data_IF_661806269739
#
_entry.id   IF_661806269739
#
_cell.length_a   1.000
_cell.length_b   1.000
_cell.length_c   1.000
_cell.angle_alpha   90.00
_cell.angle_beta   90.00
_cell.angle_gamma   90.00
#
_symmetry.space_group_name_H-M   'P 1'
#
loop_
_entity.id
_entity.type
_entity.pdbx_description
1 polymer ?
#
# COMPACT_ATOMS: atom_id res chain seq x y z
N UNK A 1 15.17 -23.74 31.66
CA UNK A 1 14.04 -23.05 32.18
C UNK A 1 12.97 -23.50 31.32
N UNK A 2 12.29 -24.14 32.06
CA UNK A 2 11.00 -24.88 31.46
C UNK A 2 10.00 -23.18 31.54
N UNK A 3 9.41 -23.07 30.60
CA UNK A 3 8.16 -22.12 30.51
C UNK A 3 7.18 -22.41 30.80
N UNK A 4 6.77 -22.42 32.10
CA UNK A 4 5.56 -23.55 32.77
C UNK A 4 4.16 -23.00 32.10
N UNK A 5 3.55 -23.63 31.10
CA UNK A 5 2.59 -23.04 30.50
C UNK A 5 1.05 -22.34 31.44
N UNK A 6 0.95 -22.98 32.56
CA UNK A 6 0.44 -22.31 34.11
C UNK A 6 0.58 -20.84 33.99
N UNK A 7 1.91 -20.62 34.09
CA UNK A 7 2.60 -19.06 34.61
C UNK A 7 2.80 -18.44 33.42
N UNK A 8 1.86 -19.00 31.92
CA UNK A 8 2.15 -18.02 30.67
C UNK A 8 0.46 -17.48 31.12
N UNK A 9 -0.50 -18.56 31.10
CA UNK A 9 -2.04 -18.38 31.41
C UNK A 9 -2.45 -17.63 32.35
N UNK A 10 -1.68 -17.38 33.92
CA UNK A 10 -2.08 -16.52 34.83
C UNK A 10 -1.03 -14.98 34.64
N UNK A 11 0.13 -14.98 33.80
CA UNK A 11 0.31 -13.52 33.11
C UNK A 11 -0.66 -12.99 32.22
N UNK A 12 -1.36 -13.70 31.57
CA UNK A 12 -2.21 -13.40 30.15
C UNK A 12 -3.44 -12.83 31.40
N UNK A 13 -4.31 -13.69 32.28
CA UNK A 13 -5.49 -13.17 33.05
C UNK A 13 -4.89 -12.23 33.73
N UNK A 14 -3.76 -12.07 34.34
CA UNK A 14 -3.68 -10.87 35.28
C UNK A 14 -3.54 -9.57 34.10
N UNK A 15 -2.75 -9.63 32.84
CA UNK A 15 -2.50 -8.45 32.08
C UNK A 15 -3.99 -8.30 31.45
N UNK A 16 -4.92 -9.20 31.56
CA UNK A 16 -6.02 -9.03 31.27
C UNK A 16 -7.21 -8.37 32.29
N UNK A 17 -6.90 -9.05 32.84
CA UNK A 17 -8.16 -7.93 34.36
C UNK A 17 -7.27 -6.83 34.25
N UNK A 18 -6.19 -6.77 34.03
CA UNK A 18 -5.36 -4.82 34.62
C UNK A 18 -6.07 -4.43 33.24
N UNK A 19 -5.68 -4.46 32.07
CA UNK A 19 -5.86 -3.64 30.89
C UNK A 19 -7.64 -3.92 30.96
N UNK A 20 -8.17 -4.39 31.40
CA UNK A 20 -10.07 -3.77 31.41
C UNK A 20 -10.24 -3.17 32.38
N UNK A 21 -9.44 -2.68 33.27
CA UNK A 21 -9.48 -1.72 34.46
C UNK A 21 -8.97 -0.35 33.68
N UNK A 22 -8.30 -0.36 32.76
CA UNK A 22 -7.14 0.94 31.89
C UNK A 22 -8.04 1.79 31.49
N UNK A 23 -7.40 2.67 30.66
CA UNK A 23 -8.38 3.55 29.27
C UNK A 23 -7.39 3.70 29.00
N UNK A 24 -6.88 2.87 27.48
CA UNK A 24 -5.79 3.08 26.54
C UNK A 24 -5.86 3.79 25.23
N UNK A 25 -5.05 4.08 24.51
CA UNK A 25 -4.91 5.21 23.25
C UNK A 25 -5.11 4.10 22.26
N UNK A 26 -5.70 4.26 21.08
CA UNK A 26 -5.24 3.34 19.66
C UNK A 26 -5.91 4.30 18.69
N UNK A 27 -5.43 3.93 17.18
CA UNK A 27 -6.25 4.38 16.32
C UNK A 27 -7.31 3.11 16.02
N UNK A 28 -8.33 3.72 15.72
CA UNK A 28 -9.25 2.81 14.78
C UNK A 28 -9.86 3.26 13.44
N UNK A 29 -10.37 2.29 12.81
CA UNK A 29 -10.78 2.17 11.65
C UNK A 29 -12.08 1.38 11.49
N UNK A 30 -13.11 1.99 10.63
CA UNK A 30 -14.67 1.71 10.89
C UNK A 30 -14.44 0.10 10.31
N UNK A 31 -15.15 -0.96 11.32
CA UNK A 31 -14.79 -2.30 11.03
C UNK A 31 -13.92 -2.96 11.32
N UNK A 32 -12.69 -2.24 11.41
CA UNK A 32 -11.44 -2.61 11.76
C UNK A 32 -11.24 -3.72 13.66
N UNK A 33 -10.17 -4.04 14.10
CA UNK A 33 -9.81 -4.73 15.42
C UNK A 33 -8.66 -3.82 15.51
N UNK A 34 -8.98 -2.95 17.07
CA UNK A 34 -7.86 -2.40 17.78
C UNK A 34 -7.08 -3.42 18.43
N UNK A 35 -6.07 -2.97 18.66
CA UNK A 35 -4.78 -4.15 18.54
C UNK A 35 -4.06 -3.48 19.88
N UNK A 36 -3.51 -3.78 20.63
CA UNK A 36 -3.21 -3.09 22.19
C UNK A 36 -1.69 -4.41 22.69
N UNK A 37 -0.41 -3.66 23.03
CA UNK A 37 0.26 -4.30 23.10
C UNK A 37 0.84 -4.21 24.87
N UNK A 38 0.41 -5.15 25.68
CA UNK A 38 0.87 -4.94 27.16
C UNK A 38 1.39 -6.14 27.46
N UNK A 39 2.81 -5.58 28.14
CA UNK A 39 3.75 -7.05 28.50
C UNK A 39 4.11 -7.54 27.72
N UNK A 40 4.71 -7.73 26.64
CA UNK A 40 4.53 -8.46 25.68
C UNK A 40 3.68 -9.14 24.70
N UNK A 41 2.28 -9.13 25.84
CA UNK A 41 0.51 -9.55 25.53
C UNK A 41 0.53 -8.92 24.06
N UNK A 42 -0.22 -9.59 23.12
CA UNK A 42 -0.93 -8.30 22.07
C UNK A 42 -2.58 -9.42 22.29
N UNK A 43 -3.19 -7.71 22.54
CA UNK A 43 -4.47 -7.96 22.50
C UNK A 43 -5.48 -7.28 20.90
N UNK A 44 -6.53 -7.84 20.76
CA UNK A 44 -7.16 -7.04 19.56
C UNK A 44 -8.39 -7.42 20.03
N UNK A 45 -9.26 -6.37 19.97
CA UNK A 45 -10.56 -6.34 19.82
C UNK A 45 -11.43 -5.94 19.10
N UNK A 46 -12.55 -5.74 19.10
CA UNK A 46 -13.87 -5.16 17.88
C UNK A 46 -13.84 -4.04 19.05
N UNK A 47 -14.29 -2.75 18.29
CA UNK A 47 -14.78 -1.66 18.97
C UNK A 47 -16.69 -2.23 18.78
N UNK A 48 -17.11 -2.01 20.10
CA UNK A 48 -18.24 -1.92 19.63
C UNK A 48 -19.20 -0.32 20.62
N UNK A 49 -18.98 0.28 19.31
CA UNK A 49 -19.73 1.77 19.74
C UNK A 49 -20.36 2.32 18.76
N UNK A 50 -21.68 2.36 19.06
CA UNK A 50 -22.81 3.45 17.96
C UNK A 50 -22.24 4.60 18.14
N UNK A 51 -21.05 5.22 18.78
CA UNK A 51 -21.06 6.40 19.31
C UNK A 51 -19.89 7.41 17.60
N UNK A 52 -18.88 8.48 18.35
CA UNK A 52 -18.77 9.43 17.09
C UNK A 52 -17.68 8.39 16.31
N UNK A 53 -16.96 7.55 16.58
CA UNK A 53 -16.03 6.72 16.11
C UNK A 53 -17.34 5.67 15.06
N UNK A 54 -17.90 5.63 15.08
CA UNK A 54 -18.96 4.39 14.46
C UNK A 54 -18.84 4.47 12.78
N UNK A 55 -18.56 5.28 12.31
CA UNK A 55 -18.59 5.04 10.88
C UNK A 55 -17.29 6.10 10.28
N UNK A 56 -16.67 6.86 11.50
CA UNK A 56 -15.26 7.34 10.97
C UNK A 56 -14.10 7.26 11.92
N UNK A 57 -12.71 6.92 11.12
CA UNK A 57 -11.84 6.99 11.59
C UNK A 57 -11.05 7.76 12.10
N UNK A 58 -10.50 7.53 13.57
CA UNK A 58 -9.45 8.61 14.23
C UNK A 58 -8.82 7.65 15.50
N UNK A 59 -8.39 8.68 16.18
CA UNK A 59 -8.19 8.02 17.62
C UNK A 59 -8.93 8.10 18.87
N UNK A 60 -9.29 7.05 19.41
CA UNK A 60 -10.31 6.78 20.37
C UNK A 60 -9.02 6.75 21.61
N UNK A 61 -10.02 7.38 23.11
CA UNK A 61 -9.59 6.33 24.51
C UNK A 61 -10.94 5.36 24.28
N UNK A 62 -10.04 3.98 24.99
CA UNK A 62 -10.75 2.71 24.74
C UNK A 62 -10.83 1.99 26.24
N UNK A 63 -11.78 1.35 26.35
CA UNK A 63 -11.59 0.48 28.00
C UNK A 63 -12.15 -1.17 26.91
N UNK A 64 -11.08 -2.11 27.58
CA UNK A 64 -11.83 -3.60 27.19
C UNK A 64 -13.03 -3.74 28.26
N UNK A 65 -14.16 -4.20 27.85
CA UNK A 65 -15.36 -4.37 28.24
C UNK A 65 -15.46 -5.92 28.53
N UNK A 66 -14.82 -6.98 27.37
CA UNK A 66 -15.19 -8.19 27.80
C UNK A 66 -13.21 -9.02 26.73
N UNK A 67 -13.53 -10.29 26.80
CA UNK A 67 -11.78 -10.43 26.09
C UNK A 67 -11.80 -10.30 25.21
N UNK A 68 -12.79 -9.61 23.94
CA UNK A 68 -12.71 -9.01 22.71
C UNK A 68 -13.17 -8.45 22.26
N UNK A 69 -13.97 -7.19 23.47
CA UNK A 69 -14.49 -6.23 23.13
C UNK A 69 -13.89 -4.79 23.62
N UNK A 70 -14.26 -4.05 22.58
CA UNK A 70 -13.56 -2.46 23.43
C UNK A 70 -14.49 -1.52 23.36
N UNK A 71 -14.97 -0.67 24.52
CA UNK A 71 -15.73 0.26 24.16
C UNK A 71 -14.95 1.73 24.35
N UNK A 72 -15.36 2.55 23.42
CA UNK A 72 -15.30 4.05 23.27
C UNK A 72 -15.82 4.66 24.29
N UNK A 73 -14.48 5.12 24.95
CA UNK A 73 -14.68 6.14 26.41
C UNK A 73 -14.74 7.64 26.07
N UNK A 74 -13.75 8.07 25.01
CA UNK A 74 -13.60 9.60 24.97
C UNK A 74 -12.85 9.94 23.58
N UNK A 75 -13.07 11.17 23.37
CA UNK A 75 -12.10 11.60 22.38
C UNK A 75 -10.78 12.01 22.92
N UNK A 76 -9.30 11.51 22.45
CA UNK A 76 -8.32 12.00 22.72
C UNK A 76 -7.61 13.34 22.31
N UNK A 77 -7.14 13.83 23.71
CA UNK A 77 -6.81 15.00 22.62
C UNK A 77 -5.98 15.32 22.19
N UNK A 78 -4.86 16.03 21.33
CA UNK A 78 -3.95 16.45 20.39
C UNK A 78 -2.71 15.68 21.18
N UNK A 79 -2.50 16.41 22.05
CA UNK A 79 -1.54 16.02 22.51
C UNK A 79 -1.15 14.54 23.46
N UNK A 80 -1.70 13.97 23.57
CA UNK A 80 -1.83 12.61 24.05
C UNK A 80 -1.77 11.51 22.55
N UNK A 81 -2.35 12.18 21.18
CA UNK A 81 -2.12 11.44 19.95
C UNK A 81 -1.01 11.52 19.91
N UNK A 82 -0.10 12.83 19.98
CA UNK A 82 1.58 13.08 19.49
C UNK A 82 2.63 12.14 20.03
N UNK A 83 1.98 12.13 21.63
CA UNK A 83 2.76 11.50 22.73
C UNK A 83 2.83 9.47 22.12
N UNK A 84 1.21 9.28 22.27
CA UNK A 84 1.60 7.72 21.05
C UNK A 84 2.05 7.79 20.10
N UNK A 85 2.27 8.78 19.14
CA UNK A 85 2.83 8.19 18.10
C UNK A 85 4.55 8.57 18.13
N UNK A 86 4.83 9.52 19.23
CA UNK A 86 5.90 9.61 19.21
C UNK A 86 6.61 8.17 20.23
N UNK A 87 5.85 7.08 20.29
CA UNK A 87 6.48 5.40 20.55
C UNK A 87 6.90 4.94 19.73
N UNK A 88 5.95 5.35 18.26
CA UNK A 88 6.31 4.64 17.24
C UNK A 88 7.76 4.67 16.18
N UNK A 89 8.13 3.77 15.56
CA UNK A 89 9.19 4.59 14.12
C UNK A 89 9.07 5.75 13.51
N UNK A 90 9.49 6.69 13.29
CA UNK A 90 9.10 7.50 12.19
C UNK A 90 9.73 7.40 10.79
N UNK A 91 8.46 7.45 9.92
CA UNK A 91 9.29 7.41 8.16
C UNK A 91 9.09 8.47 7.76
N UNK A 92 9.52 8.87 6.60
CA UNK A 92 9.13 10.16 6.12
C UNK A 92 8.97 9.68 4.69
N UNK A 93 7.31 9.84 4.22
CA UNK A 93 6.97 10.00 2.90
C UNK A 93 6.50 11.04 2.19
N UNK A 94 6.60 10.58 0.71
CA UNK A 94 6.01 12.04 -0.32
C UNK A 94 4.51 11.36 -1.07
N UNK A 95 3.85 11.95 -0.65
CA UNK A 95 2.50 11.54 -1.25
C UNK A 95 2.14 11.76 -2.37
N UNK A 96 1.28 11.06 -2.89
CA UNK A 96 1.25 10.65 -4.32
C UNK A 96 -0.49 11.11 -4.58
N UNK A 97 -1.47 10.33 -4.18
CA UNK A 97 -3.28 10.79 -4.25
C UNK A 97 -3.88 10.02 -3.42
N UNK A 98 -5.11 10.60 -3.02
CA UNK A 98 -5.96 9.82 -2.45
C UNK A 98 -6.64 8.68 -3.31
N UNK A 99 -7.01 7.93 -2.55
CA UNK A 99 -7.97 6.55 -3.42
C UNK A 99 -8.17 5.55 -2.10
N UNK A 100 -10.05 5.40 -1.85
CA UNK A 100 -10.43 5.22 -1.12
C UNK A 100 -10.59 5.84 0.30
N UNK A 101 -10.19 7.45 0.43
CA UNK A 101 -10.54 7.85 1.67
C UNK A 101 -8.89 7.50 2.06
N UNK A 102 -8.19 7.10 1.25
CA UNK A 102 -6.53 6.94 1.75
C UNK A 102 -5.26 7.21 1.19
N UNK A 103 -4.21 8.15 1.68
CA UNK A 103 -3.79 9.04 0.67
C UNK A 103 -1.98 8.15 0.70
N UNK A 104 -1.70 7.57 -0.32
CA UNK A 104 -0.64 7.20 -0.54
C UNK A 104 0.54 7.70 -0.25
N UNK A 105 1.67 6.65 -0.15
CA UNK A 105 2.91 7.61 -0.42
C UNK A 105 4.08 7.06 -0.45
N UNK A 106 5.28 7.33 -0.90
CA UNK A 106 6.55 6.21 -1.53
C UNK A 106 7.51 7.08 -0.13
N UNK A 107 8.74 6.47 0.00
CA UNK A 107 9.65 6.73 1.15
C UNK A 107 10.05 7.90 0.42
N UNK A 108 10.17 9.00 1.20
CA UNK A 108 11.00 10.37 0.56
C UNK A 108 12.66 9.96 0.92
N UNK A 109 12.77 9.70 1.63
CA UNK A 109 14.50 9.07 1.98
C UNK A 109 14.96 8.23 2.34
N UNK A 110 15.35 7.45 0.88
CA UNK A 110 15.92 6.67 0.66
C UNK A 110 17.48 6.07 1.45
N UNK A 111 17.67 7.20 2.76
CA UNK A 111 18.93 6.79 3.68
C UNK A 111 18.69 6.31 4.88
N UNK A 112 17.06 6.21 4.34
CA UNK A 112 16.46 6.05 6.02
C UNK A 112 16.23 4.04 6.06
N UNK A 113 17.73 3.44 5.93
CA UNK A 113 17.28 1.98 5.71
C UNK A 113 16.52 1.02 6.74
N UNK A 114 15.98 1.69 7.85
CA UNK A 114 14.72 1.20 8.87
C UNK A 114 14.03 0.66 8.17
N UNK A 115 13.37 1.52 6.85
CA UNK A 115 12.44 1.11 5.87
C UNK A 115 13.01 0.78 4.77
N UNK A 116 12.57 -0.33 3.74
CA UNK A 116 13.13 -0.79 2.53
C UNK A 116 11.80 -0.59 1.60
N UNK A 117 10.97 0.26 2.01
CA UNK A 117 9.11 0.52 0.74
C UNK A 117 9.79 0.61 -0.49
N UNK A 118 10.18 -0.08 -1.70
CA UNK A 118 9.70 -0.53 -2.87
C UNK A 118 8.69 0.33 -3.28
N UNK A 119 7.83 -0.55 -3.22
CA UNK A 119 6.28 0.06 -2.68
C UNK A 119 5.70 1.36 -2.32
N UNK A 120 4.46 2.20 -3.31
CA UNK A 120 3.24 3.09 -2.74
C UNK A 120 3.10 2.16 -1.32
N UNK A 121 2.78 3.23 -0.29
CA UNK A 121 2.35 2.56 0.95
C UNK A 121 1.01 3.26 1.89
N UNK A 122 0.01 2.78 2.14
CA UNK A 122 -1.12 3.54 2.43
C UNK A 122 -0.60 4.11 3.74
N UNK A 123 -1.17 5.78 3.76
CA UNK A 123 -1.46 6.70 5.48
C UNK A 123 -2.55 7.26 5.51
N UNK A 124 -2.64 6.21 6.74
CA UNK A 124 -3.97 6.61 7.63
C UNK A 124 -4.30 7.90 8.03
N UNK A 125 -5.28 8.27 8.16
CA UNK A 125 -5.77 9.49 9.08
C UNK A 125 -5.39 10.99 8.77
N UNK A 126 -5.08 10.84 7.65
CA UNK A 126 -4.16 12.21 6.82
C UNK A 126 -4.90 13.50 6.88
N UNK A 127 -4.57 14.38 7.65
CA UNK A 127 -5.10 15.91 7.60
C UNK A 127 -4.70 16.95 6.13
N UNK A 128 -5.31 17.28 5.74
CA UNK A 128 -5.36 18.08 4.83
C UNK A 128 -4.18 17.96 4.07
N UNK A 129 -3.89 17.02 3.43
CA UNK A 129 -3.02 16.12 2.42
C UNK A 129 -3.18 16.72 0.95
N UNK A 130 -1.92 16.89 0.34
CA UNK A 130 -2.13 17.13 -1.09
C UNK A 130 -1.22 16.12 -1.82
N UNK A 131 -1.33 16.10 -2.92
CA UNK A 131 -0.07 15.08 -3.96
C UNK A 131 1.36 16.10 -4.08
N UNK A 132 2.44 15.33 -3.59
CA UNK A 132 3.81 15.77 -3.50
C UNK A 132 4.31 16.16 -2.36
N UNK A 133 3.23 16.43 -1.37
CA UNK A 133 3.71 17.24 -0.06
C UNK A 133 4.63 15.66 0.59
N UNK A 134 5.78 16.06 1.10
CA UNK A 134 6.06 15.40 1.90
C UNK A 134 5.48 15.43 3.39
N UNK A 135 5.35 14.25 4.17
CA UNK A 135 5.04 13.84 5.23
C UNK A 135 5.71 13.66 6.40
N UNK A 136 5.61 13.15 8.10
CA UNK A 136 6.37 12.20 8.41
C UNK A 136 4.82 11.62 8.87
N UNK A 137 5.19 10.39 9.02
CA UNK A 137 4.20 9.16 9.38
C UNK A 137 4.84 8.60 10.42
N UNK A 138 4.21 7.61 11.01
CA UNK A 138 4.83 6.74 11.92
C UNK A 138 4.10 5.31 12.06
N UNK A 139 4.71 4.15 11.86
CA UNK A 139 4.85 2.97 11.58
C UNK A 139 4.57 2.08 12.82
N UNK A 140 3.25 0.93 13.28
CA UNK A 140 3.30 0.73 14.43
C UNK A 140 3.67 -1.01 14.05
N UNK A 141 4.38 -1.58 12.90
CA UNK A 141 4.23 -2.82 12.46
C UNK A 141 3.33 -3.08 11.05
N UNK A 142 1.90 -2.31 11.09
CA UNK A 142 0.86 -2.99 10.37
C UNK A 142 1.07 -1.71 9.13
N UNK A 143 0.44 -0.33 9.40
CA UNK A 143 0.00 0.44 9.29
C UNK A 143 0.92 2.03 9.68
N UNK A 144 0.52 2.74 8.13
CA UNK A 144 1.51 3.90 8.23
C UNK A 144 0.43 4.87 8.80
N UNK A 145 0.76 5.75 10.09
CA UNK A 145 -0.15 7.01 10.80
C UNK A 145 0.38 8.02 10.14
N UNK A 146 -0.29 9.02 9.61
CA UNK A 146 0.48 10.39 9.82
C UNK A 146 0.63 11.28 10.85
N UNK A 147 1.36 12.07 11.16
CA UNK A 147 1.93 12.74 12.14
C UNK A 147 1.51 13.97 11.53
N UNK A 148 2.58 14.58 10.68
CA UNK A 148 2.60 15.68 10.45
C UNK A 148 3.38 16.16 8.90
N UNK A 149 3.24 17.21 8.47
CA UNK A 149 4.20 17.81 7.68
C UNK A 149 5.14 18.00 7.86
N UNK A 150 5.84 17.34 6.77
CA UNK A 150 7.51 17.98 6.80
C UNK A 150 7.85 19.18 6.42
N UNK A 151 7.66 20.18 7.12
CA UNK A 151 7.74 21.94 7.38
C UNK A 151 9.18 21.68 6.60
N UNK A 152 10.24 21.57 6.78
CA UNK A 152 11.56 21.52 6.35
C UNK A 152 11.56 21.45 4.68
N UNK A 153 11.05 20.74 3.65
CA UNK A 153 10.49 20.47 2.67
C UNK A 153 10.05 21.86 1.93
N UNK A 154 10.03 22.31 0.91
CA UNK A 154 9.93 23.87 -0.07
C UNK A 154 8.55 23.37 -0.43
N UNK A 155 7.60 23.96 -0.30
CA UNK A 155 6.03 23.30 -0.59
C UNK A 155 6.22 23.98 -2.21
N UNK A 156 7.01 24.86 -2.71
CA UNK A 156 7.14 25.09 -4.33
C UNK A 156 7.51 24.23 -5.13
N UNK A 157 8.18 22.95 -4.55
CA UNK A 157 8.62 21.95 -5.64
C UNK A 157 7.46 21.61 -5.42
N UNK A 158 6.64 20.83 -4.58
CA UNK A 158 5.24 19.55 -5.10
C UNK A 158 4.25 20.45 -5.49
N UNK A 159 4.74 22.23 -5.60
CA UNK A 159 3.46 22.89 -6.65
C UNK A 159 3.72 22.66 -8.09
N UNK A 160 5.43 22.95 -8.51
CA UNK A 160 5.99 22.62 -9.46
C UNK A 160 5.60 21.30 -9.94
N UNK A 161 5.63 20.69 -9.50
CA UNK A 161 4.68 19.12 -9.88
C UNK A 161 3.40 19.32 -10.11
N UNK A 162 2.78 19.47 -9.61
CA UNK A 162 1.35 19.38 -9.67
C UNK A 162 1.09 20.23 -10.84
N UNK A 163 1.50 21.54 -11.19
CA UNK A 163 1.75 22.46 -12.52
C UNK A 163 2.23 21.69 -13.55
N UNK A 164 2.89 21.22 -13.40
CA UNK A 164 3.58 19.82 -14.03
C UNK A 164 2.86 18.81 -14.59
N UNK A 165 2.14 18.26 -13.82
CA UNK A 165 1.26 17.14 -14.09
C UNK A 165 -0.55 17.86 -14.78
N UNK A 166 -0.62 18.93 -14.32
CA UNK A 166 -2.06 19.87 -15.00
C UNK A 166 -1.39 20.29 -16.59
N UNK A 167 0.07 20.41 -17.18
CA UNK A 167 0.58 20.43 -18.70
C UNK A 167 0.65 18.98 -19.05
N UNK A 168 0.32 18.05 -18.62
CA UNK A 168 0.96 16.48 -19.33
C UNK A 168 2.29 16.95 -19.36
N UNK A 169 3.13 16.82 -18.86
CA UNK A 169 4.24 17.20 -18.54
C UNK A 169 5.02 15.55 -19.09
N UNK A 170 5.60 14.98 -19.81
CA UNK A 170 6.34 13.65 -19.60
C UNK A 170 7.26 13.44 -18.36
N UNK A 171 7.66 12.23 -17.83
CA UNK A 171 8.32 11.89 -16.61
C UNK A 171 9.79 12.25 -16.89
N UNK A 172 10.10 11.94 -18.38
CA UNK A 172 11.78 12.11 -18.36
C UNK A 172 12.17 13.60 -19.00
N UNK A 173 10.93 14.10 -19.08
CA UNK A 173 11.14 15.77 -19.35
C UNK A 173 10.84 17.03 -18.29
N UNK A 174 10.39 16.46 -17.20
CA UNK A 174 10.31 16.65 -15.79
C UNK A 174 11.99 17.66 -15.35
N UNK A 175 11.51 18.79 -15.19
CA UNK A 175 13.39 19.09 -14.93
C UNK A 175 12.47 20.50 -13.79
N UNK A 176 12.35 19.82 -12.23
CA UNK A 176 12.21 20.66 -11.60
C UNK A 176 13.62 20.90 -10.41
N UNK A 177 14.18 22.22 -10.39
CA UNK A 177 15.42 22.36 -9.46
C UNK A 177 14.91 22.15 -7.85
N UNK A 178 15.43 20.92 -7.26
CA UNK A 178 15.70 20.57 -6.02
C UNK A 178 14.64 19.34 -6.08
N UNK A 179 14.25 18.89 -6.96
CA UNK A 179 13.05 17.35 -6.72
C UNK A 179 14.55 16.40 -5.90
N UNK A 180 13.43 15.32 -5.06
CA UNK A 180 14.33 14.16 -4.91
C UNK A 180 13.58 12.99 -6.25
N UNK A 181 14.75 11.91 -6.03
CA UNK A 181 13.95 11.00 -6.78
C UNK A 181 13.16 10.20 -6.85
N UNK A 182 12.72 10.59 -5.08
CA UNK A 182 11.11 9.97 -4.53
C UNK A 182 10.36 10.74 -5.38
N UNK A 183 10.61 12.04 -5.67
CA UNK A 183 9.17 13.00 -5.56
C UNK A 183 8.88 12.66 -7.52
N UNK A 184 10.35 12.65 -8.25
CA UNK A 184 9.99 12.20 -9.52
C UNK A 184 9.58 10.85 -9.49
N UNK A 185 9.43 10.15 -8.78
CA UNK A 185 8.72 8.77 -8.88
C UNK A 185 7.69 8.76 -8.26
N UNK A 186 7.19 9.41 -7.40
CA UNK A 186 5.42 9.70 -7.16
C UNK A 186 5.00 10.40 -8.21
N UNK A 187 5.97 11.66 -9.27
CA UNK A 187 5.06 12.27 -10.25
C UNK A 187 4.88 11.14 -11.27
N UNK A 188 6.56 10.55 -11.57
CA UNK A 188 6.11 9.29 -12.68
C UNK A 188 4.88 8.29 -12.23
N UNK A 189 4.50 7.91 -10.96
CA UNK A 189 3.07 6.88 -10.90
C UNK A 189 1.79 7.71 -10.94
N UNK A 190 1.73 8.97 -10.73
CA UNK A 190 0.43 9.69 -10.87
C UNK A 190 0.36 10.08 -12.00
N UNK A 191 1.75 10.33 -13.35
CA UNK A 191 1.53 10.39 -14.59
C UNK A 191 0.81 9.23 -15.20
N UNK A 192 1.39 7.89 -14.75
CA UNK A 192 0.80 6.95 -16.00
C UNK A 192 -0.48 6.60 -15.22
N UNK A 193 -0.91 6.71 -13.54
CA UNK A 193 -2.02 6.29 -13.78
C UNK A 193 -3.06 7.40 -14.24
N UNK A 194 -2.69 8.68 -14.85
CA UNK A 194 -3.36 9.47 -15.92
C UNK A 194 -3.39 8.77 -17.44
N UNK A 195 -2.15 8.61 -17.56
CA UNK A 195 -1.86 7.87 -19.35
C UNK A 195 -1.57 6.54 -19.10
N UNK A 196 -2.18 6.30 -18.82
CA UNK A 196 -1.95 4.29 -18.95
C UNK A 196 -1.22 4.08 -20.44
N UNK A 197 -1.95 4.53 -21.23
CA UNK A 197 -1.67 4.79 -22.38
C UNK A 197 0.09 4.61 -23.10
N UNK A 198 0.59 5.68 -22.41
CA UNK A 198 2.15 6.51 -22.57
C UNK A 198 3.07 5.39 -21.51
N UNK A 199 2.50 4.21 -20.63
CA UNK A 199 3.19 3.24 -19.76
C UNK A 199 4.43 2.67 -21.25
N UNK A 200 5.54 3.02 -20.15
CA UNK A 200 6.70 2.20 -20.95
C UNK A 200 6.12 1.19 -21.09
N UNK A 201 6.42 0.48 -22.21
CA UNK A 201 5.97 -1.15 -22.99
C UNK A 201 7.73 -1.30 -22.66
N UNK A 202 8.29 -2.42 -21.58
CA UNK A 202 9.35 -3.16 -21.73
C UNK A 202 9.80 -3.66 -22.98
N UNK A 203 10.60 -3.31 -23.47
CA UNK A 203 11.10 -4.80 -24.82
C UNK A 203 11.03 -6.15 -23.81
N UNK A 204 10.88 -6.83 -24.42
CA UNK A 204 10.53 -8.27 -23.75
C UNK A 204 11.61 -9.05 -23.81
N UNK A 205 12.61 -9.52 -22.80
CA UNK A 205 13.63 -10.47 -22.85
C UNK A 205 13.44 -11.29 -24.34
N UNK A 206 14.48 -10.79 -25.41
CA UNK A 206 14.67 -11.74 -26.27
C UNK A 206 15.10 -13.28 -25.95
N UNK A 207 13.80 -13.97 -26.54
CA UNK A 207 14.11 -15.50 -26.04
C UNK A 207 16.05 -15.28 -26.93
N UNK A 208 16.71 -15.93 -26.12
CA UNK A 208 18.12 -16.41 -26.50
C UNK A 208 17.41 -17.45 -27.34
N UNK A 209 17.32 -17.97 -28.47
CA UNK A 209 17.49 -18.62 -30.08
C UNK A 209 18.60 -18.61 -29.98
N UNK A 210 18.98 -19.74 -29.46
CA UNK A 210 20.40 -20.14 -29.91
C UNK A 210 20.72 -20.22 -31.24
N UNK A 211 21.85 -19.11 -31.23
CA UNK A 211 22.64 -18.98 -32.86
C UNK A 211 23.12 -20.47 -32.69
N UNK A 212 22.96 -21.44 -33.02
CA UNK A 212 23.65 -22.63 -34.15
C UNK A 212 23.03 -22.52 -35.64
N UNK A 213 23.68 -22.14 -36.25
CA UNK A 213 23.95 -23.01 -37.47
C UNK A 213 23.04 -22.63 -38.72
N UNK A 214 23.17 -21.80 -39.78
CA UNK A 214 23.13 -22.61 -41.05
C UNK A 214 23.26 -21.02 -41.79
N UNK A 215 24.69 -20.93 -42.53
CA UNK A 215 24.95 -19.69 -43.79
C UNK A 215 24.01 -20.37 -44.95
N UNK A 216 23.38 -19.48 -45.53
CA UNK A 216 24.28 -18.78 -46.65
C UNK A 216 23.31 -17.93 -47.72
N UNK A 217 24.47 -16.72 -48.09
CA UNK A 217 23.57 -16.21 -49.24
C UNK A 217 22.81 -15.10 -49.28
N UNK A 218 22.88 -13.18 -49.64
CA UNK A 218 22.62 -13.22 -50.90
C UNK A 218 21.23 -12.49 -50.89
N UNK A 219 21.24 -10.70 -50.71
CA UNK A 219 20.75 -9.86 -51.59
C UNK A 219 19.32 -9.44 -52.18
N UNK A 220 18.59 -9.22 -51.24
CA UNK A 220 18.46 -7.59 -52.10
C UNK A 220 17.03 -6.87 -51.62
N UNK A 221 16.73 -5.74 -51.75
CA UNK A 221 15.38 -5.21 -51.34
C UNK A 221 14.61 -4.66 -49.87
N UNK A 222 14.85 -3.81 -49.39
CA UNK A 222 14.53 -2.66 -48.65
C UNK A 222 12.82 -2.42 -49.39
N UNK A 223 11.84 -3.25 -48.80
CA UNK A 223 10.46 -2.17 -48.64
C UNK A 223 9.99 -1.91 -47.02
N UNK A 224 9.83 -0.78 -47.53
CA UNK A 224 9.38 -0.43 -46.07
C UNK A 224 7.46 -0.16 -46.04
N UNK A 225 7.25 -1.33 -45.72
CA UNK A 225 5.80 -1.57 -44.82
C UNK A 225 6.04 -2.23 -43.61
N UNK A 226 6.25 -1.49 -42.53
CA UNK A 226 5.47 -1.58 -41.06
C UNK A 226 4.48 -0.89 -40.71
N UNK A 227 3.14 -1.81 -40.77
CA UNK A 227 2.35 -1.86 -40.56
C UNK A 227 1.83 -1.01 -38.77
N UNK A 228 0.42 -0.30 -38.69
CA UNK A 228 0.12 0.28 -37.27
C UNK A 228 -0.55 -0.90 -36.69
N UNK A 229 0.43 -1.40 -35.75
CA UNK A 229 0.35 -2.20 -34.37
C UNK A 229 0.26 -1.39 -33.14
N UNK A 230 0.46 0.00 -33.13
CA UNK A 230 1.24 0.36 -31.56
C UNK A 230 0.17 0.43 -30.73
N UNK A 231 -1.45 0.34 -30.70
CA UNK A 231 -2.12 1.17 -29.89
C UNK A 231 -3.45 0.21 -29.57
N UNK A 232 -3.14 -1.27 -29.24
CA UNK A 232 -4.25 -2.43 -29.56
C UNK A 232 -3.99 -3.30 -27.94
N UNK A 233 -2.56 -2.92 -27.57
CA UNK A 233 -2.40 -3.36 -25.94
C UNK A 233 -2.80 -3.24 -24.66
N UNK A 234 -2.42 -1.89 -24.34
CA UNK A 234 -2.50 -1.31 -23.08
C UNK A 234 -3.90 -1.45 -22.53
N UNK A 235 -5.33 -1.39 -23.42
CA UNK A 235 -6.55 -1.77 -23.34
C UNK A 235 -7.02 -3.49 -23.01
N UNK A 236 -5.81 -4.23 -23.24
CA UNK A 236 -6.42 -5.57 -23.44
C UNK A 236 -5.59 -5.73 -21.82
N UNK A 237 -4.71 -5.12 -21.07
CA UNK A 237 -4.21 -5.62 -19.91
C UNK A 237 -5.10 -5.19 -18.73
N UNK A 238 -5.63 -4.29 -18.85
CA UNK A 238 -6.18 -3.87 -17.55
C UNK A 238 -7.82 -4.23 -17.83
N UNK A 239 -8.27 -5.22 -19.13
CA UNK A 239 -9.44 -5.47 -19.24
C UNK A 239 -9.34 -7.04 -19.00
N UNK A 240 -8.04 -8.00 -19.15
CA UNK A 240 -7.46 -9.17 -18.54
C UNK A 240 -7.36 -8.97 -16.96
N UNK A 241 -7.41 -7.97 -16.38
CA UNK A 241 -6.48 -7.86 -14.53
C UNK A 241 -8.32 -7.67 -14.57
N UNK A 242 -9.08 -6.84 -14.84
CA UNK A 242 -10.34 -6.47 -14.47
C UNK A 242 -11.46 -7.85 -14.53
N UNK A 243 -11.39 -9.01 -15.53
CA UNK A 243 -11.67 -9.74 -15.90
C UNK A 243 -10.84 -10.90 -14.74
N UNK A 244 -9.76 -11.31 -14.69
CA UNK A 244 -9.08 -11.68 -13.66
C UNK A 244 -9.42 -12.14 -12.40
N UNK A 245 -9.62 -10.53 -11.79
CA UNK A 245 -10.45 -10.43 -10.60
C UNK A 245 -11.62 -10.71 -10.03
N UNK A 246 -12.35 -10.25 -11.42
CA UNK A 246 -14.25 -10.47 -10.98
C UNK A 246 -14.11 -12.01 -11.24
N UNK A 247 -13.63 -12.52 -12.02
CA UNK A 247 -13.72 -14.34 -12.25
C UNK A 247 -12.69 -14.84 -10.76
N UNK A 248 -12.53 -14.24 -9.74
CA UNK A 248 -11.84 -14.58 -8.67
C UNK A 248 -13.13 -13.87 -7.43
N UNK A 249 -13.98 -13.11 -7.84
CA UNK A 249 -14.93 -12.69 -7.09
C UNK A 249 -14.66 -11.55 -6.13
N UNK A 250 -12.97 -11.03 -6.88
CA UNK A 250 -12.77 -9.49 -6.39
C UNK A 250 -13.24 -8.49 -7.65
N UNK A 251 -13.41 -7.25 -6.94
CA UNK A 251 -13.37 -6.25 -7.94
C UNK A 251 -12.09 -5.25 -7.92
N UNK A 252 -11.64 -4.97 -9.12
CA UNK A 252 -10.76 -3.69 -9.17
C UNK A 252 -10.65 -2.65 -8.81
N UNK A 253 -10.15 -2.17 -7.55
CA UNK A 253 -10.64 -1.19 -7.27
C UNK A 253 -9.55 0.44 -7.97
N UNK A 254 -8.17 0.24 -8.29
CA UNK A 254 -7.05 0.62 -8.88
C UNK A 254 -5.34 0.03 -9.21
N UNK A 255 -5.05 0.89 -9.69
CA UNK A 255 -3.66 0.37 -9.58
C UNK A 255 -2.71 1.62 -10.22
N UNK A 256 -1.50 1.34 -9.82
CA UNK A 256 -0.34 1.84 -9.78
C UNK A 256 0.75 1.12 -11.24
N UNK A 257 1.03 1.98 -11.88
CA UNK A 257 2.74 1.70 -12.61
C UNK A 257 3.58 2.68 -12.57
N UNK A 258 4.74 2.43 -12.21
CA UNK A 258 5.84 3.37 -12.15
C UNK A 258 6.31 3.23 -14.13
N UNK A 259 5.08 2.54 -14.75
CA UNK A 259 6.11 2.55 -16.51
C UNK A 259 6.65 1.11 -16.48
N UNK A 260 7.28 0.69 -15.21
CA UNK A 260 7.96 -1.05 -15.54
C UNK A 260 6.92 -2.43 -16.08
N UNK A 261 7.09 -3.83 -15.97
CA UNK A 261 6.30 -4.64 -16.43
C UNK A 261 5.54 -5.17 -14.94
N UNK A 262 5.96 -4.35 -13.88
CA UNK A 262 5.26 -5.09 -12.99
C UNK A 262 4.35 -3.47 -12.51
N UNK A 263 2.60 -3.91 -11.73
CA UNK A 263 1.83 -3.10 -11.35
C UNK A 263 1.62 -3.44 -9.52
N UNK A 264 1.22 -2.25 -9.02
CA UNK A 264 0.67 -2.57 -8.14
C UNK A 264 -0.82 -2.37 -8.10
N UNK A 265 -1.42 -3.82 -7.78
CA UNK A 265 -3.01 -3.55 -8.02
C UNK A 265 -3.36 -3.72 -6.97
N UNK A 266 -4.24 -2.27 -6.49
CA UNK A 266 -5.59 -2.92 -5.48
C UNK A 266 -6.70 -3.22 -6.33
N UNK A 267 -7.58 -4.33 -4.93
CA UNK A 267 -8.23 -4.83 -5.47
C UNK A 267 -9.38 -5.21 -4.17
N UNK A 268 -10.35 -5.28 -3.73
CA UNK A 268 -11.25 -5.33 -3.04
C UNK A 268 -12.00 -7.14 -3.51
N UNK A 269 -11.62 -7.32 -2.02
CA UNK A 269 -12.42 -8.85 -1.80
C UNK A 269 -13.03 -9.19 -0.49
N UNK A 270 -14.54 -9.41 -0.33
CA UNK A 270 -15.94 -9.55 0.63
C UNK A 270 -15.59 -8.57 1.05
N UNK A 271 -15.72 -7.25 0.98
CA UNK A 271 -15.43 -5.43 1.32
C UNK A 271 -14.22 -5.16 2.04
N UNK A 272 -12.91 -5.59 1.56
CA UNK A 272 -11.65 -5.98 2.17
C UNK A 272 -10.60 -5.68 0.94
N UNK A 273 -9.78 -4.11 1.36
CA UNK A 273 -9.30 -3.89 0.33
C UNK A 273 -8.06 -4.61 0.51
N UNK A 274 -7.26 -5.03 -0.53
CA UNK A 274 -6.15 -5.89 -0.97
C UNK A 274 -5.36 -5.49 -2.05
N UNK A 275 -3.71 -5.30 -1.72
CA UNK A 275 -2.76 -4.88 -2.58
C UNK A 275 -1.72 -5.49 -2.71
N UNK A 276 -1.14 -5.92 -4.12
CA UNK A 276 -0.94 -6.96 -4.91
C UNK A 276 0.70 -5.87 -5.84
N UNK A 277 1.39 -6.34 -5.78
CA UNK A 277 2.58 -6.31 -7.09
C UNK A 277 2.26 -7.40 -7.98
N UNK A 278 1.66 -7.10 -9.10
CA UNK A 278 2.00 -8.24 -10.26
C UNK A 278 2.47 -7.91 -11.38
N UNK A 279 2.68 -8.60 -12.16
CA UNK A 279 3.56 -8.79 -13.56
C UNK A 279 2.32 -8.41 -14.54
N UNK A 280 2.62 -7.60 -15.14
CA UNK A 280 1.59 -6.78 -16.48
C UNK A 280 1.00 -7.78 -17.43
N UNK A 281 2.14 -8.95 -18.13
CA UNK A 281 1.56 -9.55 -18.51
C UNK A 281 1.36 -10.92 -18.55
N UNK A 282 1.01 -11.30 -17.03
CA UNK A 282 0.79 -12.84 -16.77
C UNK A 282 -0.22 -13.40 -15.28
N UNK A 283 0.28 -11.27 -15.10
CA UNK A 283 -0.70 -11.46 -13.41
C UNK A 283 -0.09 -12.50 -12.47
N UNK A 284 1.38 -12.92 -12.63
CA UNK A 284 1.77 -13.57 -11.60
C UNK A 284 2.32 -12.57 -10.38
N UNK A 285 1.85 -12.64 -9.03
CA UNK A 285 2.13 -12.26 -7.75
C UNK A 285 3.24 -12.01 -7.77
N UNK A 286 4.42 -10.47 -7.74
CA UNK A 286 5.66 -10.63 -7.19
C UNK A 286 5.47 -10.21 -6.08
N UNK A 287 4.88 -9.46 -5.38
CA UNK A 287 4.22 -9.61 -4.24
C UNK A 287 3.11 -9.30 -3.46
N UNK A 288 2.34 -10.22 -2.79
CA UNK A 288 1.02 -10.07 -2.06
C UNK A 288 0.30 -8.74 -1.12
N UNK A 289 1.99 -8.05 -0.94
CA UNK A 289 1.24 -7.09 0.22
C UNK A 289 1.02 -8.05 1.36
N UNK A 290 1.11 -9.05 1.89
CA UNK A 290 0.76 -9.62 2.72
C UNK A 290 2.44 -10.74 2.62
N UNK A 291 2.73 -10.97 4.27
CA UNK A 291 4.03 -12.23 4.08
C UNK A 291 3.32 -13.31 3.85
N UNK A 292 3.26 -14.10 2.98
CA UNK A 292 3.06 -15.45 2.22
C UNK A 292 4.55 -16.38 2.20
N UNK A 293 5.27 -16.07 3.32
CA UNK A 293 6.71 -16.93 4.11
C UNK A 293 7.58 -16.89 2.49
N UNK A 294 7.41 -15.90 1.49
CA UNK A 294 8.52 -16.16 0.48
C UNK A 294 8.21 -17.08 -0.39
N UNK A 295 6.71 -17.10 -1.20
CA UNK A 295 6.30 -18.01 -1.72
C UNK A 295 5.11 -17.35 -2.97
N UNK A 296 5.55 -15.79 -2.77
CA UNK A 296 4.60 -14.95 -3.39
C UNK A 296 4.54 -15.47 -5.01
N UNK A 297 5.15 -15.86 -6.07
CA UNK A 297 5.70 -16.21 -6.55
C UNK A 297 4.67 -17.30 -7.27
N UNK A 298 4.52 -17.88 -6.23
CA UNK A 298 3.74 -19.24 -6.91
C UNK A 298 2.30 -19.23 -7.59
N UNK A 299 1.53 -17.84 -6.87
CA UNK A 299 0.67 -17.45 -6.96
C UNK A 299 0.51 -16.34 -8.12
N UNK A 300 -0.95 -16.40 -9.19
CA UNK A 300 -1.19 -15.62 -10.06
C UNK A 300 -2.30 -14.62 -9.29
N UNK A 301 -3.05 -13.69 -9.49
CA UNK A 301 -3.54 -12.91 -8.68
C UNK A 301 -5.11 -13.57 -8.72
N UNK A 302 -5.45 -14.34 -9.31
CA UNK A 302 -6.54 -15.49 -9.42
C UNK A 302 -6.55 -15.78 -8.04
N UNK A 303 -5.49 -16.38 -7.89
CA UNK A 303 -5.75 -17.47 -6.83
C UNK A 303 -5.12 -16.91 -5.40
N UNK A 304 -4.39 -15.98 -5.68
CA UNK A 304 -4.09 -15.25 -4.49
C UNK A 304 -5.45 -14.27 -3.78
N UNK A 305 -6.88 -14.09 -4.76
CA UNK A 305 -7.82 -13.90 -4.50
C UNK A 305 -8.34 -14.76 -3.67
N UNK A 306 -8.37 -16.33 -4.38
CA UNK A 306 -8.67 -17.42 -3.47
C UNK A 306 -8.25 -17.26 -2.20
N UNK A 307 -7.19 -17.41 -1.72
CA UNK A 307 -6.19 -17.45 -0.04
C UNK A 307 -6.74 -15.85 0.55
N UNK A 308 -7.66 -14.57 0.31
CA UNK A 308 -7.35 -13.85 1.05
C UNK A 308 -9.18 -13.93 1.26
N UNK A 309 -9.84 -14.78 0.61
CA UNK A 309 -11.31 -15.29 0.99
C UNK A 309 -10.91 -16.40 1.77
N UNK A 310 -10.13 -16.99 1.85
CA UNK A 310 -9.95 -18.64 2.71
C UNK A 310 -9.52 -17.46 4.10
N UNK A 311 -8.66 -16.91 4.28
CA UNK A 311 -8.49 -16.11 5.29
C UNK A 311 -9.80 -15.46 5.80
N UNK A 312 -10.07 -14.46 5.50
CA UNK A 312 -11.24 -13.74 6.24
C UNK A 312 -12.57 -14.78 6.76
N UNK A 313 -12.42 -16.08 5.74
CA UNK A 313 -13.50 -16.82 6.33
C UNK A 313 -13.27 -18.03 7.86
N UNK A 314 -12.07 -17.79 7.54
CA UNK A 314 -11.26 -18.00 9.31
C UNK A 314 -11.13 -16.98 10.10
N UNK A 315 -11.72 -16.02 9.86
CA UNK A 315 -11.32 -14.70 10.72
C UNK A 315 -13.19 -15.07 11.51
N UNK A 316 -13.62 -15.42 10.85
CA UNK A 316 -15.24 -15.20 11.17
C UNK A 316 -15.58 -16.60 12.17
N UNK A 317 -14.79 -17.77 12.37
CA UNK A 317 -14.48 -18.83 13.56
C UNK A 317 -13.72 -18.55 14.67
#
# INVERSE_FOLDING_TARGET
MSDDPLSLIRSFSDAEKKLASEIFLAPYVPGGKITVKVKGVVLSASVVDEGPLADTPGFGLFRITESSKAEYVAKPTFAQIEAYLKLMPRVSLTLIEEFDGHWWGVQAQSSDTRFDLKDPVPVRLTERAASFQQIFARFDGSSFWYQCENRRRDPVIARKFRDALDRDVLPDEVRISGATPSELFAYRIIFFSRHPELAPVEPQPEQQVADEIIETSSQDSFSMQGGVHRNQWVNSDLRRLRDALAHAGARLDGYWTDGSSEMTVRYIVDGHTHTANVRLHDLTVVSSGICLSGRDQDFDLTSLVGVMREFHRNEYY
#
